data_IF_920166215467
#
_entry.id   IF_920166215467
#
_cell.length_a   1.000
_cell.length_b   1.000
_cell.length_c   1.000
_cell.angle_alpha   90.00
_cell.angle_beta   90.00
_cell.angle_gamma   90.00
#
_symmetry.space_group_name_H-M   'P 1'
#
loop_
_entity.id
_entity.type
_entity.pdbx_description
1 polymer ?
#
# COMPACT_ATOMS: atom_id res chain seq x y z
N UNK A 1 -10.27 -7.34 -8.43
CA UNK A 1 -9.86 -7.51 -7.23
C UNK A 1 -8.93 -6.38 -6.51
N UNK A 2 -8.86 -5.72 -5.63
CA UNK A 2 -8.42 -4.46 -4.74
C UNK A 2 -7.44 -4.84 -4.02
N UNK A 3 -5.95 -4.22 -4.13
CA UNK A 3 -4.95 -4.28 -3.39
C UNK A 3 -4.98 -4.47 -2.19
N UNK A 4 -5.84 -4.21 -1.34
CA UNK A 4 -6.08 -4.72 0.01
C UNK A 4 -6.29 -6.27 0.34
N UNK A 5 -7.53 -6.90 -0.87
CA UNK A 5 -7.62 -7.85 -1.20
C UNK A 5 -6.54 -9.18 -1.49
N UNK A 6 -5.79 -8.71 -2.41
CA UNK A 6 -4.10 -8.94 -3.22
C UNK A 6 -3.49 -9.15 -2.26
N UNK A 7 -3.19 -8.28 -1.17
CA UNK A 7 -2.53 -8.62 -0.08
C UNK A 7 -2.40 -9.52 1.04
N UNK A 8 -3.92 -9.39 2.16
CA UNK A 8 -4.70 -10.29 2.53
C UNK A 8 -4.67 -11.66 1.64
N UNK A 9 -5.13 -12.50 0.42
CA UNK A 9 -4.24 -13.16 0.02
C UNK A 9 -3.05 -14.03 -0.28
N UNK A 10 -2.02 -12.94 -0.08
CA UNK A 10 -0.84 -13.00 -0.50
C UNK A 10 -0.34 -13.17 1.03
N UNK A 11 -0.46 -12.92 1.86
CA UNK A 11 -0.37 -13.03 3.50
C UNK A 11 -0.89 -14.37 3.97
N UNK A 12 -2.32 -14.99 3.40
CA UNK A 12 -2.95 -15.90 4.10
C UNK A 12 -2.28 -17.34 3.20
N UNK A 13 -1.99 -17.26 1.82
CA UNK A 13 -0.46 -17.75 1.41
C UNK A 13 0.92 -18.58 1.93
N UNK A 14 0.89 -17.10 2.50
CA UNK A 14 2.01 -17.21 3.00
C UNK A 14 2.46 -18.10 4.15
N UNK A 15 1.31 -18.03 5.47
CA UNK A 15 0.99 -19.04 6.35
C UNK A 15 0.75 -20.02 6.05
N UNK A 16 0.61 -20.71 5.12
CA UNK A 16 1.07 -21.86 4.37
C UNK A 16 -0.77 -22.61 5.32
N UNK A 17 -1.54 -21.44 4.53
CA UNK A 17 -3.08 -22.76 4.18
C UNK A 17 -3.55 -22.44 2.79
N UNK A 18 -3.80 -23.36 2.03
CA UNK A 18 -4.65 -24.55 2.50
C UNK A 18 -3.61 -25.87 2.68
N UNK A 19 -4.45 -26.73 3.69
CA UNK A 19 -3.96 -28.28 3.34
C UNK A 19 -3.97 -28.68 1.90
N UNK A 20 -3.22 -29.19 1.82
CA UNK A 20 -3.01 -29.47 0.50
C UNK A 20 -4.03 -30.36 -0.39
N UNK A 21 -4.62 -29.55 -1.57
CA UNK A 21 -5.68 -29.97 -2.56
C UNK A 21 -7.10 -28.47 -2.31
N UNK A 22 -6.89 -27.52 -1.35
CA UNK A 22 -7.70 -26.58 -1.79
C UNK A 22 -8.03 -25.17 -2.67
N UNK A 23 -8.52 -24.93 -3.37
CA UNK A 23 -8.48 -24.12 -4.20
C UNK A 23 -8.07 -22.85 -3.63
N UNK A 24 -7.80 -21.23 -4.71
CA UNK A 24 -7.32 -20.31 -4.31
C UNK A 24 -8.77 -19.43 -3.52
N UNK A 25 -10.25 -20.01 -3.64
CA UNK A 25 -11.58 -19.42 -3.64
C UNK A 25 -11.95 -20.15 -2.25
N UNK A 26 -11.24 -21.06 -1.89
CA UNK A 26 -11.11 -21.76 -0.48
C UNK A 26 -10.41 -20.63 0.78
N UNK A 27 -9.47 -20.27 0.09
CA UNK A 27 -9.02 -19.45 1.37
C UNK A 27 -9.72 -18.42 2.49
N UNK A 28 -9.57 -18.73 3.56
CA UNK A 28 -10.27 -17.60 4.35
C UNK A 28 -8.88 -16.38 4.36
N UNK A 29 -8.99 -15.97 3.26
CA UNK A 29 -7.93 -14.60 3.25
C UNK A 29 -8.63 -13.35 3.80
N UNK A 30 -10.21 -13.21 4.09
CA UNK A 30 -10.71 -12.36 4.99
C UNK A 30 -9.97 -11.71 6.50
N UNK A 31 -9.64 -13.25 7.13
CA UNK A 31 -9.09 -13.33 8.10
C UNK A 31 -7.65 -12.31 8.27
N UNK A 32 -6.98 -12.14 7.33
CA UNK A 32 -6.14 -11.76 7.33
C UNK A 32 -5.69 -9.86 7.06
N UNK A 33 -7.04 -9.30 6.62
CA UNK A 33 -7.39 -8.23 6.75
C UNK A 33 -6.91 -7.28 7.98
N UNK A 34 -7.10 -7.62 8.79
CA UNK A 34 -6.07 -6.83 9.95
C UNK A 34 -4.77 -6.76 9.99
N UNK A 35 -4.27 -7.69 9.97
CA UNK A 35 -2.67 -8.24 9.16
C UNK A 35 -2.40 -6.94 8.68
N UNK A 36 -2.87 -6.61 7.11
CA UNK A 36 -2.90 -5.98 6.04
C UNK A 36 -3.22 -4.38 7.04
N UNK A 37 -4.47 -3.94 7.65
CA UNK A 37 -4.58 -2.86 8.02
C UNK A 37 -3.29 -2.27 8.76
N UNK A 38 -2.84 -3.27 9.54
CA UNK A 38 -1.75 -3.32 10.18
C UNK A 38 -0.43 -2.78 10.30
N UNK A 39 -0.04 -3.48 8.94
CA UNK A 39 1.24 -2.97 7.92
C UNK A 39 0.98 -1.66 7.23
N UNK A 40 -0.45 -1.41 6.74
CA UNK A 40 -0.73 -0.11 5.95
C UNK A 40 -0.27 1.12 6.35
N UNK A 41 -1.02 1.17 8.27
CA UNK A 41 -0.95 1.63 9.24
C UNK A 41 0.54 2.24 9.29
N UNK A 42 1.30 0.39 9.66
CA UNK A 42 2.84 0.94 10.01
C UNK A 42 3.82 2.00 8.90
N UNK A 43 3.24 2.01 7.62
CA UNK A 43 4.06 2.30 6.18
C UNK A 43 3.46 3.23 5.75
N UNK A 44 2.14 3.90 6.84
CA UNK A 44 1.49 5.56 6.47
C UNK A 44 2.69 6.75 6.47
N UNK A 45 3.76 6.62 7.33
CA UNK A 45 5.01 7.61 6.61
C UNK A 45 5.75 7.11 5.85
N UNK A 46 5.89 7.85 4.68
CA UNK A 46 6.94 7.65 3.59
C UNK A 46 8.38 7.68 3.70
N UNK A 47 9.38 6.87 4.16
CA UNK A 47 10.48 7.29 3.96
C UNK A 47 10.83 8.86 3.25
N UNK A 48 11.98 9.05 3.70
CA UNK A 48 12.91 10.03 2.76
C UNK A 48 13.02 9.48 1.02
N UNK A 49 13.68 8.15 1.61
CA UNK A 49 14.20 7.57 -0.31
C UNK A 49 12.76 7.94 -1.16
N UNK A 50 11.44 7.48 -0.49
CA UNK A 50 10.27 7.44 -1.02
C UNK A 50 10.26 8.31 -1.50
N UNK A 51 10.21 9.84 -0.29
CA UNK A 51 9.14 11.69 -1.07
C UNK A 51 10.37 11.34 -2.18
N UNK A 52 11.98 10.98 -2.11
CA UNK A 52 12.57 11.54 -3.08
C UNK A 52 12.32 10.85 -4.62
N UNK A 53 12.28 9.96 -4.31
CA UNK A 53 11.77 9.32 -5.62
C UNK A 53 10.46 9.51 -6.58
N UNK A 54 9.22 9.65 -5.28
CA UNK A 54 8.29 10.70 -6.30
C UNK A 54 8.76 12.10 -6.60
N UNK A 55 9.31 12.49 -5.74
CA UNK A 55 9.48 14.01 -5.95
C UNK A 55 10.20 14.33 -7.36
N UNK A 56 11.15 13.26 -8.06
CA UNK A 56 11.37 13.08 -9.44
C UNK A 56 10.93 13.06 -10.24
N UNK A 57 9.68 12.35 -9.94
CA UNK A 57 8.57 12.78 -10.95
C UNK A 57 7.64 14.11 -11.46
N UNK A 58 7.78 14.96 -10.07
CA UNK A 58 7.23 15.73 -9.86
C UNK A 58 7.93 16.90 -10.12
N UNK A 59 8.93 17.18 -10.43
CA UNK A 59 9.82 18.05 -10.96
C UNK A 59 9.97 18.38 -12.61
N UNK A 60 9.42 16.65 -13.18
CA UNK A 60 9.10 17.04 -14.32
C UNK A 60 7.33 17.60 -15.09
N UNK A 61 6.35 17.31 -14.29
CA UNK A 61 4.97 17.45 -14.21
C UNK A 61 4.91 18.83 -13.81
N UNK A 62 5.79 19.68 -12.78
CA UNK A 62 5.58 21.26 -12.25
C UNK A 62 6.97 21.62 -12.43
N UNK A 63 7.05 22.93 -13.21
CA UNK A 63 8.21 23.79 -12.77
C UNK A 63 7.83 24.61 -12.00
N UNK A 64 9.25 24.87 -11.27
CA UNK A 64 9.17 26.05 -10.69
C UNK A 64 9.71 26.45 -9.21
N UNK A 65 8.68 24.82 -8.31
CA UNK A 65 8.93 24.81 -7.23
C UNK A 65 9.87 24.48 -6.44
N UNK A 66 10.45 24.54 -4.59
CA UNK A 66 11.86 24.11 -4.20
C UNK A 66 11.56 22.71 -4.01
N UNK A 67 12.68 22.60 -4.17
CA UNK A 67 13.68 20.71 -3.42
C UNK A 67 12.37 20.53 -2.42
N UNK A 68 12.28 21.09 -1.36
CA UNK A 68 11.24 21.12 -0.20
C UNK A 68 9.93 20.16 -0.94
N UNK A 69 9.42 21.12 -1.70
CA UNK A 69 8.06 21.20 -2.35
C UNK A 69 7.62 19.58 -2.71
N UNK A 70 8.40 19.34 -3.95
CA UNK A 70 8.40 18.26 -4.24
C UNK A 70 8.44 17.01 -3.39
N UNK A 71 9.36 16.71 -2.46
CA UNK A 71 9.42 15.50 -1.34
C UNK A 71 8.41 15.63 -0.75
N UNK A 72 7.37 16.96 0.01
CA UNK A 72 6.63 17.01 0.13
C UNK A 72 4.81 16.52 -0.30
N UNK A 73 4.76 17.25 -1.80
CA UNK A 73 4.06 16.63 -2.53
C UNK A 73 3.87 15.13 -2.99
N UNK A 74 5.47 14.41 -3.27
CA UNK A 74 5.38 13.08 -2.99
C UNK A 74 5.14 12.37 -1.77
N UNK A 75 4.83 13.08 -0.51
CA UNK A 75 4.61 12.25 0.65
C UNK A 75 3.05 11.91 0.42
N UNK A 76 2.63 13.52 0.57
CA UNK A 76 1.51 13.76 0.55
C UNK A 76 0.52 12.60 -0.09
N UNK A 77 0.52 12.62 -1.43
CA UNK A 77 0.14 11.40 -2.38
C UNK A 77 0.36 10.05 -2.10
N UNK A 78 1.44 9.58 -1.34
CA UNK A 78 1.32 8.30 -0.78
C UNK A 78 0.46 8.42 0.20
N UNK A 79 0.40 9.04 1.63
CA UNK A 79 -0.79 8.76 2.79
C UNK A 79 -2.11 8.71 1.70
N UNK A 80 -2.54 9.48 0.72
CA UNK A 80 -3.72 9.82 0.03
C UNK A 80 -3.80 7.81 -0.72
N UNK A 81 -2.51 7.65 -0.96
CA UNK A 81 -2.98 6.22 -2.01
C UNK A 81 -3.51 5.05 -0.60
N UNK A 82 -2.55 5.57 0.68
CA UNK A 82 -2.98 4.63 1.67
C UNK A 82 -4.20 4.57 2.13
N UNK A 83 -4.53 5.90 2.67
CA UNK A 83 -5.68 6.15 2.84
C UNK A 83 -6.85 5.92 2.33
N UNK A 84 -6.80 6.04 0.53
CA UNK A 84 -7.69 5.10 -0.60
C UNK A 84 -7.55 3.46 -0.48
N UNK A 85 -6.81 2.86 0.32
CA UNK A 85 -6.57 1.43 -0.25
C UNK A 85 -7.38 1.15 1.61
N UNK A 86 -7.30 1.63 2.56
CA UNK A 86 -7.91 1.42 3.38
C UNK A 86 -9.79 1.70 3.21
N UNK A 87 -10.27 2.59 2.60
CA UNK A 87 -11.30 2.78 2.35
C UNK A 87 -11.97 1.18 1.10
N UNK A 88 -11.31 0.69 0.49
CA UNK A 88 -11.43 0.11 -0.30
C UNK A 88 -11.88 -1.36 0.79
N UNK A 89 -11.93 -1.76 2.15
CA UNK A 89 -12.63 -2.42 2.33
C UNK A 89 -13.74 -2.07 3.39
N UNK A 90 -14.90 -1.31 2.78
CA UNK A 90 -15.69 -1.42 3.02
C UNK A 90 -17.27 -2.48 3.02
#
# INVERSE_FOLDING_TARGET
>A
MKPIERAARTLCRLDGHPRDGASEADLPWEDYLPQVRAVLKAVYEPSEWMAEAGAELLRHVRAGEAEQGYRQDAADIWRYMIDSMVKDVG
#
